data_IF_608364268052
#
_entry.id   IF_608364268052
#
_cell.length_a   1.000
_cell.length_b   1.000
_cell.length_c   1.000
_cell.angle_alpha   90.00
_cell.angle_beta   90.00
_cell.angle_gamma   90.00
#
_symmetry.space_group_name_H-M   'P 1'
#
loop_
_entity.id
_entity.type
_entity.pdbx_description
1 polymer ?
#
# COMPACT_ATOMS: atom_id res chain seq x y z
N UNK A 1 -3.85 4.34 -30.89
CA UNK A 1 -2.36 4.11 -31.20
C UNK A 1 -2.07 2.84 -30.29
N UNK A 2 -1.36 1.92 -31.51
CA UNK A 2 -1.31 0.76 -30.54
C UNK A 2 0.39 1.09 -29.80
N UNK A 3 0.36 1.55 -28.44
CA UNK A 3 1.65 1.67 -27.97
C UNK A 3 2.50 0.26 -27.38
N UNK A 4 3.78 0.31 -27.77
CA UNK A 4 4.68 -0.95 -27.79
C UNK A 4 5.42 -0.11 -26.33
N UNK A 5 5.06 -0.61 -25.60
CA UNK A 5 4.95 -0.72 -23.81
C UNK A 5 4.86 -2.10 -22.84
N UNK A 6 5.71 -2.35 -22.20
CA UNK A 6 5.43 -3.82 -21.30
C UNK A 6 5.09 -2.97 -19.77
N UNK A 7 4.01 -3.33 -19.30
CA UNK A 7 4.12 -3.00 -17.98
C UNK A 7 3.69 -3.80 -17.08
N UNK A 8 4.44 -3.92 -15.84
CA UNK A 8 4.51 -4.68 -14.97
C UNK A 8 4.28 -4.52 -13.74
N UNK A 9 3.41 -5.16 -12.60
CA UNK A 9 2.81 -4.35 -11.72
C UNK A 9 3.56 -5.46 -10.62
N UNK A 10 4.88 -4.68 -9.84
CA UNK A 10 5.36 -5.60 -8.86
C UNK A 10 5.14 -4.98 -7.53
N UNK A 11 3.59 -4.56 -7.32
CA UNK A 11 3.29 -5.01 -5.85
C UNK A 11 3.42 -5.96 -5.36
N UNK A 12 3.98 -5.82 -3.62
CA UNK A 12 3.44 -6.79 -2.82
C UNK A 12 2.42 -6.37 -1.66
N UNK A 13 2.05 -7.55 -1.14
CA UNK A 13 1.22 -7.76 0.31
C UNK A 13 1.92 -6.38 1.32
N UNK A 14 1.37 -5.14 1.44
CA UNK A 14 2.07 -4.82 2.89
C UNK A 14 3.38 -4.15 2.51
N UNK A 15 3.54 -3.96 1.46
CA UNK A 15 5.12 -3.17 0.93
C UNK A 15 5.09 -2.15 1.69
N UNK A 16 6.10 -1.39 1.98
CA UNK A 16 6.50 -0.43 2.55
C UNK A 16 7.63 0.03 1.99
N UNK A 17 7.84 1.77 1.73
CA UNK A 17 9.74 2.24 1.36
C UNK A 17 10.61 1.61 1.64
N UNK A 18 10.30 1.32 2.98
CA UNK A 18 11.81 0.08 3.51
C UNK A 18 11.86 -1.07 2.85
N UNK A 19 10.83 -1.64 2.83
CA UNK A 19 10.89 -3.02 1.93
C UNK A 19 11.48 -3.26 0.81
N UNK A 20 11.27 -1.72 0.22
CA UNK A 20 10.81 -1.80 -1.32
C UNK A 20 12.51 -1.35 -1.85
N UNK A 21 13.36 -0.73 -1.00
CA UNK A 21 14.67 -0.05 -0.97
C UNK A 21 15.18 -1.54 -1.03
N UNK A 22 15.22 -2.85 -0.31
CA UNK A 22 16.33 -4.01 -0.26
C UNK A 22 15.89 -4.53 -1.56
N UNK A 23 15.13 -3.64 -2.36
CA UNK A 23 14.79 -4.77 -3.86
C UNK A 23 15.08 -3.29 -5.20
N UNK A 24 15.54 -2.55 -4.66
CA UNK A 24 15.38 -1.03 -5.69
C UNK A 24 16.29 -1.47 -6.85
N UNK A 25 17.13 -2.09 -6.73
CA UNK A 25 18.51 -2.36 -7.60
C UNK A 25 18.11 -3.66 -8.86
N UNK A 26 17.00 -4.63 -8.30
CA UNK A 26 16.56 -5.48 -9.22
C UNK A 26 15.58 -4.53 -10.18
N UNK A 27 14.88 -3.67 -9.50
CA UNK A 27 13.71 -2.86 -10.26
C UNK A 27 14.88 -1.59 -11.49
N UNK A 28 15.73 -1.41 -10.99
CA UNK A 28 16.90 -0.24 -11.70
C UNK A 28 17.79 -1.01 -12.79
N UNK A 29 18.01 -2.47 -12.65
CA UNK A 29 18.51 -2.91 -13.67
C UNK A 29 17.75 -3.57 -14.54
N UNK A 30 16.59 -3.74 -14.15
CA UNK A 30 15.55 -3.84 -15.63
C UNK A 30 15.19 -2.72 -16.62
N UNK A 31 16.16 -1.54 -16.04
CA UNK A 31 16.07 -0.01 -16.91
C UNK A 31 14.56 0.36 -17.32
N UNK A 32 13.49 0.57 -16.13
CA UNK A 32 12.51 0.84 -17.00
C UNK A 32 12.21 2.20 -17.18
N UNK A 33 11.48 2.80 -18.14
CA UNK A 33 11.40 4.19 -18.42
C UNK A 33 10.66 4.84 -17.68
N UNK A 34 9.49 4.13 -16.96
CA UNK A 34 8.94 5.07 -16.16
C UNK A 34 8.73 3.86 -14.62
N UNK A 35 8.67 4.42 -13.69
CA UNK A 35 8.12 3.83 -12.09
C UNK A 35 6.96 4.19 -11.91
N UNK A 36 5.79 3.83 -11.43
CA UNK A 36 4.37 4.43 -10.99
C UNK A 36 4.48 3.85 -9.49
N UNK A 37 4.53 4.67 -8.21
CA UNK A 37 4.73 4.22 -7.21
C UNK A 37 3.74 4.98 -6.07
N UNK A 38 2.75 3.96 -5.78
CA UNK A 38 1.49 4.30 -5.21
C UNK A 38 2.49 4.93 -3.46
N UNK A 39 1.59 6.16 -2.65
CA UNK A 39 2.08 6.44 -1.74
C UNK A 39 0.28 7.13 -1.31
N UNK A 40 0.48 6.54 0.26
CA UNK A 40 -0.43 7.40 0.95
C UNK A 40 0.00 7.70 2.37
N UNK A 41 -0.77 8.42 3.33
CA UNK A 41 -0.30 9.01 4.50
C UNK A 41 -0.27 7.57 5.72
N UNK A 42 -0.51 6.55 5.28
CA UNK A 42 -0.52 5.33 6.42
C UNK A 42 1.04 4.68 5.83
N UNK A 43 1.49 5.12 4.44
CA UNK A 43 3.10 4.55 3.83
C UNK A 43 4.12 5.18 5.27
N UNK A 44 3.71 6.53 5.94
CA UNK A 44 4.97 7.22 6.28
C UNK A 44 4.51 7.12 8.08
N UNK A 45 3.62 5.82 8.15
CA UNK A 45 3.11 5.99 9.47
C UNK A 45 3.21 4.53 10.17
N UNK A 46 4.02 4.53 11.48
CA UNK A 46 4.18 3.55 12.40
C UNK A 46 2.94 2.68 11.97
N UNK A 47 2.79 1.50 12.66
CA UNK A 47 1.81 0.95 13.03
C UNK A 47 1.75 0.89 14.53
N UNK A 48 0.72 1.82 15.10
CA UNK A 48 0.69 1.81 16.43
C UNK A 48 0.64 0.49 17.55
N UNK A 49 1.63 -0.19 18.29
CA UNK A 49 1.35 -1.21 18.83
C UNK A 49 -0.07 -0.83 19.88
N UNK A 50 -0.99 -1.07 19.92
CA UNK A 50 -2.01 -1.09 21.30
C UNK A 50 -1.61 -2.15 22.13
N UNK A 51 -0.83 -1.98 23.51
CA UNK A 51 -0.57 -1.98 24.39
C UNK A 51 -1.83 -1.76 25.82
N UNK A 52 -2.54 -0.94 25.03
CA UNK A 52 -3.96 -0.42 25.61
C UNK A 52 -5.48 -0.38 25.16
N UNK A 53 -5.74 -2.04 25.10
CA UNK A 53 -7.18 -2.24 25.21
C UNK A 53 -7.71 -2.99 26.33
N UNK A 54 -7.26 -2.87 27.19
CA UNK A 54 -7.67 -2.91 29.01
C UNK A 54 -7.65 -2.30 30.20
N UNK A 55 -7.85 -1.21 30.05
CA UNK A 55 -8.84 -0.76 31.16
C UNK A 55 -9.47 -0.26 30.80
N UNK A 56 -10.92 -1.61 31.31
CA UNK A 56 -12.08 -1.36 31.45
C UNK A 56 -12.39 -2.91 31.64
N UNK A 57 -13.33 -2.97 33.12
CA UNK A 57 -13.70 -4.43 33.84
C UNK A 57 -13.00 -5.33 34.52
N UNK A 58 -12.86 -5.31 35.91
CA UNK A 58 -12.18 -6.51 36.68
C UNK A 58 -13.77 -7.33 35.91
N UNK A 59 -13.52 -8.62 35.58
CA UNK A 59 -14.05 -9.79 35.61
C UNK A 59 -14.29 -10.38 34.03
N UNK A 60 -13.25 -10.69 33.76
CA UNK A 60 -13.10 -12.26 32.95
C UNK A 60 -11.73 -12.04 32.12
N UNK A 61 -11.20 -13.74 32.59
CA UNK A 61 -10.26 -13.71 32.19
C UNK A 61 -10.55 -14.75 30.72
N UNK A 62 -9.63 -14.43 29.15
CA UNK A 62 -9.19 -15.06 28.86
C UNK A 62 -8.15 -14.85 28.54
N UNK A 63 -7.15 -16.61 28.56
CA UNK A 63 -5.65 -16.23 28.61
C UNK A 63 -5.12 -15.39 27.44
N UNK A 64 -3.77 -14.08 28.06
CA UNK A 64 -3.65 -13.09 27.51
C UNK A 64 -2.89 -13.90 26.21
N UNK A 65 -2.39 -15.44 26.30
CA UNK A 65 -1.67 -15.79 24.99
C UNK A 65 -3.06 -16.02 24.00
N UNK A 66 -4.20 -16.22 24.19
CA UNK A 66 -5.32 -16.64 23.44
C UNK A 66 -5.92 -15.27 22.74
N UNK A 67 -5.72 -13.96 23.46
CA UNK A 67 -5.93 -12.78 22.54
C UNK A 67 -5.41 -11.99 21.65
N UNK A 68 -3.37 -12.42 22.41
CA UNK A 68 -2.69 -12.13 21.34
C UNK A 68 -2.67 -12.64 20.33
N UNK A 69 -2.78 -13.56 20.27
CA UNK A 69 -2.99 -15.09 19.24
C UNK A 69 -3.87 -14.47 18.37
N UNK A 70 -5.03 -14.26 18.85
CA UNK A 70 -6.14 -13.67 17.76
C UNK A 70 -5.92 -12.45 16.93
N UNK A 71 -5.28 -11.29 17.80
CA UNK A 71 -5.32 -10.42 17.30
C UNK A 71 -4.21 -10.11 16.46
N UNK A 72 -2.64 -10.94 16.63
CA UNK A 72 -1.45 -11.77 15.42
C UNK A 72 -2.20 -11.70 14.30
N UNK A 73 -3.05 -13.19 14.49
CA UNK A 73 -3.62 -14.03 13.47
C UNK A 73 -4.57 -12.73 12.50
N UNK A 74 -5.60 -12.21 13.73
CA UNK A 74 -5.91 -10.73 12.57
C UNK A 74 -5.41 -9.74 11.79
N UNK A 75 -4.22 -9.39 12.78
CA UNK A 75 -3.10 -8.34 11.81
C UNK A 75 -2.59 -9.09 10.65
N UNK A 76 -2.09 -10.27 10.70
CA UNK A 76 -1.20 -11.25 9.68
C UNK A 76 -2.60 -11.79 8.25
N UNK A 77 -3.90 -12.01 9.11
CA UNK A 77 -4.86 -12.28 8.15
C UNK A 77 -4.91 -11.15 7.50
N UNK A 78 -5.39 -9.44 8.01
CA UNK A 78 -5.83 -8.42 7.77
C UNK A 78 -4.83 -8.18 6.24
N UNK A 79 -3.37 -8.03 6.44
CA UNK A 79 -2.26 -7.52 5.90
C UNK A 79 -1.78 -9.26 5.20
N UNK A 80 -2.24 -10.25 5.09
CA UNK A 80 -1.87 -11.11 4.26
C UNK A 80 0.01 -11.41 4.52
N UNK A 81 0.03 -10.71 5.60
CA UNK A 81 1.45 -10.67 5.50
C UNK A 81 2.52 -11.82 5.33
N UNK A 82 3.26 -12.45 4.32
CA UNK A 82 4.03 -13.15 4.61
C UNK A 82 5.41 -12.65 4.88
N UNK A 83 6.05 -12.50 6.26
CA UNK A 83 7.07 -12.33 6.76
C UNK A 83 8.81 -13.34 5.72
N UNK A 84 8.42 -14.24 5.29
CA UNK A 84 9.64 -15.28 4.96
C UNK A 84 10.06 -14.33 3.26
N UNK A 85 8.86 -13.42 2.82
CA UNK A 85 9.42 -13.09 1.49
C UNK A 85 10.57 -12.23 1.66
N UNK A 86 11.29 -11.55 2.81
CA UNK A 86 12.44 -10.84 2.90
C UNK A 86 13.34 -11.38 3.90
N UNK A 87 13.33 -12.64 3.68
CA UNK A 87 14.76 -13.35 4.14
C UNK A 87 15.86 -13.59 3.60
N UNK A 88 15.50 -14.06 1.72
CA UNK A 88 16.44 -14.16 1.02
C UNK A 88 15.78 -13.85 0.10
N UNK A 89 16.53 -13.52 -1.16
CA UNK A 89 16.29 -13.53 -2.88
C UNK A 89 16.35 -15.24 -3.54
N UNK A 90 16.87 -16.05 -2.42
CA UNK A 90 16.85 -17.56 -2.48
C UNK A 90 15.65 -17.97 -2.44
N UNK A 91 14.55 -17.30 -1.64
CA UNK A 91 12.96 -17.28 -1.17
C UNK A 91 12.03 -16.83 -2.45
N UNK A 92 12.52 -15.39 -2.85
CA UNK A 92 11.52 -15.02 -3.85
C UNK A 92 11.68 -15.81 -5.31
N UNK A 93 13.00 -16.34 -5.58
CA UNK A 93 13.78 -16.88 -6.90
C UNK A 93 12.54 -18.50 -6.67
N UNK A 94 12.77 -19.36 -5.23
CA UNK A 94 12.33 -20.52 -5.38
C UNK A 94 10.51 -20.23 -5.23
N UNK A 95 10.38 -18.89 -4.77
CA UNK A 95 8.82 -18.96 -4.53
C UNK A 95 8.09 -18.61 -6.21
N UNK A 96 8.85 -18.03 -7.06
CA UNK A 96 8.65 -17.51 -8.78
C UNK A 96 8.47 -19.11 -9.00
N UNK A 97 9.45 -19.74 -8.85
CA UNK A 97 9.66 -21.51 -9.59
C UNK A 97 8.74 -22.46 -8.62
N UNK A 98 8.27 -22.18 -7.78
CA UNK A 98 7.33 -23.23 -6.81
C UNK A 98 5.68 -22.91 -7.15
N UNK A 99 5.61 -21.76 -7.54
CA UNK A 99 4.21 -21.29 -6.94
C UNK A 99 3.58 -21.19 -5.77
N UNK A 100 3.01 -20.31 -5.58
CA UNK A 100 2.35 -20.22 -3.89
C UNK A 100 1.61 -21.37 -3.67
N UNK A 101 1.65 -21.81 -1.86
CA UNK A 101 1.11 -22.85 -1.76
C UNK A 101 -0.35 -22.49 -1.87
N UNK A 102 -1.36 -23.19 -2.57
CA UNK A 102 -2.85 -22.83 -2.44
C UNK A 102 -3.56 -22.85 -1.10
N UNK A 103 -4.04 -21.39 -0.56
CA UNK A 103 -4.84 -21.26 0.34
C UNK A 103 -5.85 -22.26 -0.42
N UNK A 104 -7.08 -22.25 0.38
CA UNK A 104 -8.23 -23.20 0.09
C UNK A 104 -9.26 -22.00 -0.97
N UNK A 105 -8.86 -20.87 -0.09
CA UNK A 105 -9.92 -19.66 -0.93
C UNK A 105 -9.41 -19.81 -2.66
N UNK A 106 -10.26 -19.22 -3.50
CA UNK A 106 -10.44 -19.21 -4.56
C UNK A 106 -9.29 -18.06 -4.90
N UNK A 107 -8.40 -18.18 -5.76
CA UNK A 107 -7.07 -16.73 -5.75
C UNK A 107 -7.33 -16.64 -7.41
N UNK A 108 -7.35 -15.08 -7.82
CA UNK A 108 -7.56 -15.19 -8.94
C UNK A 108 -5.93 -14.42 -9.35
N UNK A 109 -5.62 -14.66 -10.42
CA UNK A 109 -3.94 -14.08 -10.85
C UNK A 109 -4.14 -12.96 -11.95
N UNK A 110 -4.00 -12.12 -12.03
CA UNK A 110 -3.77 -11.05 -12.57
C UNK A 110 -2.59 -11.04 -13.81
N UNK A 111 -2.51 -10.71 -15.13
CA UNK A 111 -1.83 -10.65 -15.88
C UNK A 111 -1.03 -9.41 -15.39
N UNK A 112 0.89 -9.86 -15.79
CA UNK A 112 1.44 -9.14 -14.90
C UNK A 112 1.97 -8.44 -14.00
N UNK A 113 1.50 -9.07 -13.14
CA UNK A 113 1.35 -9.60 -11.25
C UNK A 113 2.34 -10.44 -10.91
N UNK A 114 3.66 -10.84 -11.26
CA UNK A 114 4.10 -11.98 -10.60
C UNK A 114 4.14 -12.41 -9.48
N UNK A 115 3.74 -11.41 -8.39
CA UNK A 115 4.18 -11.32 -7.05
C UNK A 115 2.89 -10.80 -6.21
N UNK A 116 1.60 -10.88 -7.13
CA UNK A 116 0.67 -10.41 -6.18
C UNK A 116 -0.75 -11.45 -6.87
N UNK A 117 -1.72 -11.81 -5.94
CA UNK A 117 -2.88 -12.78 -5.95
C UNK A 117 -3.51 -12.10 -5.36
N UNK A 118 -4.85 -12.21 -6.14
CA UNK A 118 -5.84 -11.35 -5.72
C UNK A 118 -7.43 -12.56 -4.83
N UNK A 119 -7.49 -12.42 -3.75
CA UNK A 119 -8.35 -13.19 -3.24
C UNK A 119 -10.08 -12.59 -3.58
N UNK A 120 -10.64 -13.59 -4.46
CA UNK A 120 -12.06 -13.17 -4.45
C UNK A 120 -13.11 -12.35 -3.70
N UNK A 121 -12.71 -12.03 -2.11
CA UNK A 121 -13.28 -10.95 -1.65
C UNK A 121 -13.05 -10.01 -1.26
N UNK A 122 -11.76 -9.41 -1.94
CA UNK A 122 -11.38 -8.19 -2.71
C UNK A 122 -12.36 -7.82 -3.68
N UNK A 123 -12.93 -8.48 -4.23
CA UNK A 123 -13.81 -8.04 -5.37
C UNK A 123 -15.31 -7.63 -4.87
N UNK A 124 -15.41 -7.94 -3.50
CA UNK A 124 -16.77 -7.28 -2.97
C UNK A 124 -16.72 -5.70 -2.31
N UNK A 125 -17.59 -4.92 -2.66
CA UNK A 125 -17.37 -3.72 -2.03
C UNK A 125 -18.37 -4.24 -0.33
N UNK A 126 -18.23 -3.25 0.46
CA UNK A 126 -18.84 -3.32 1.64
C UNK A 126 -19.40 -1.72 1.86
N UNK A 127 -20.86 -1.76 2.76
CA UNK A 127 -21.50 -0.83 2.72
C UNK A 127 -20.59 0.42 4.18
N UNK A 128 -21.23 1.18 3.41
CA UNK A 128 -20.37 2.29 4.98
C UNK A 128 -20.23 1.73 6.63
N UNK A 129 -21.73 1.12 6.90
CA UNK A 129 -21.81 1.04 8.17
C UNK A 129 -20.90 -0.35 8.71
N UNK A 130 -20.07 -1.55 7.83
CA UNK A 130 -19.54 -2.30 7.50
C UNK A 130 -18.11 -2.00 7.77
N UNK A 131 -17.70 -0.63 6.72
CA UNK A 131 -16.55 0.11 6.82
C UNK A 131 -15.94 0.75 8.21
N UNK A 132 -17.37 1.11 8.49
CA UNK A 132 -16.46 1.84 10.29
C UNK A 132 -16.69 1.28 10.88
N UNK A 133 -17.60 0.29 10.84
CA UNK A 133 -17.50 -1.00 12.10
C UNK A 133 -15.60 -1.60 11.88
N UNK A 134 -15.33 -1.63 10.70
CA UNK A 134 -14.13 -2.19 10.84
C UNK A 134 -12.87 -1.25 10.70
N UNK A 135 -13.31 -0.24 10.79
CA UNK A 135 -12.37 1.24 11.23
C UNK A 135 -12.36 1.06 12.50
N UNK A 136 -13.01 0.83 13.73
CA UNK A 136 -12.97 1.10 14.85
C UNK A 136 -12.13 0.22 15.19
N UNK A 137 -11.99 -1.36 14.82
CA UNK A 137 -11.19 -2.57 15.17
C UNK A 137 -9.73 -2.81 15.24
N UNK A 138 -9.59 -1.98 13.37
CA UNK A 138 -8.24 -2.05 12.98
C UNK A 138 -7.24 -1.00 13.69
N UNK A 139 -5.73 -1.64 14.10
CA UNK A 139 -4.58 -1.43 14.62
C UNK A 139 -4.62 0.36 13.98
N UNK A 140 -4.72 0.79 15.11
CA UNK A 140 -5.07 2.48 14.97
C UNK A 140 -3.17 3.20 13.84
N UNK A 141 -2.71 4.29 13.40
CA UNK A 141 -1.45 4.44 12.62
C UNK A 141 -1.12 4.85 13.70
N UNK A 142 0.22 5.30 14.43
CA UNK A 142 0.75 6.78 14.85
C UNK A 142 0.57 7.59 13.99
N UNK A 143 1.01 8.90 14.42
CA UNK A 143 0.98 9.99 13.98
C UNK A 143 2.34 10.08 12.84
N UNK A 144 2.52 10.98 11.63
CA UNK A 144 3.75 10.88 11.02
C UNK A 144 4.48 11.55 11.78
N UNK A 145 5.94 10.93 11.61
CA UNK A 145 6.83 11.79 12.32
C UNK A 145 7.10 12.65 11.19
N UNK A 146 7.60 13.40 11.41
CA UNK A 146 8.20 14.79 11.10
C UNK A 146 9.38 14.46 10.21
N UNK A 147 9.88 15.24 8.99
CA UNK A 147 10.60 15.04 7.55
C UNK A 147 12.05 14.58 8.38
N UNK A 148 12.57 14.67 9.47
CA UNK A 148 13.74 14.56 9.98
C UNK A 148 14.11 13.36 10.81
N UNK A 149 12.99 12.38 10.88
CA UNK A 149 12.64 11.54 12.25
C UNK A 149 11.96 10.38 11.18
N UNK A 150 11.29 10.56 9.73
CA UNK A 150 10.46 9.64 8.87
C UNK A 150 11.36 9.18 8.16
N UNK A 151 11.97 7.11 9.08
CA UNK A 151 12.48 6.40 8.34
C UNK A 151 11.70 6.56 7.13
N UNK A 152 10.32 6.17 6.68
CA UNK A 152 10.25 6.06 5.36
C UNK A 152 9.70 7.02 4.40
N UNK A 153 10.20 8.46 4.68
CA UNK A 153 10.75 9.05 4.02
C UNK A 153 12.21 9.63 3.43
N UNK A 154 12.93 8.97 4.06
CA UNK A 154 14.21 8.26 3.69
C UNK A 154 14.67 7.43 3.04
N UNK A 155 13.69 6.07 3.14
CA UNK A 155 13.19 5.36 1.96
C UNK A 155 13.47 5.46 1.19
N UNK A 156 12.45 6.47 0.79
CA UNK A 156 11.56 6.78 -0.58
C UNK A 156 12.81 7.29 -0.94
N UNK A 157 12.86 8.44 -0.12
CA UNK A 157 13.65 9.74 -0.81
C UNK A 157 15.36 8.89 -1.39
N UNK A 158 15.65 7.76 -0.77
CA UNK A 158 16.63 6.67 -1.56
C UNK A 158 16.51 6.16 -2.86
N UNK A 159 15.44 5.62 -2.84
CA UNK A 159 14.77 5.31 -4.04
C UNK A 159 14.53 5.68 -5.25
N UNK A 160 14.47 7.27 -5.11
CA UNK A 160 14.06 7.99 -5.83
C UNK A 160 15.36 8.68 -6.35
N UNK A 161 16.04 8.46 -5.45
CA UNK A 161 17.67 8.83 -5.67
C UNK A 161 18.15 7.78 -7.38
N UNK A 162 18.15 6.80 -6.72
CA UNK A 162 18.60 5.66 -7.54
C UNK A 162 18.10 5.35 -8.75
N UNK A 163 16.38 5.57 -8.82
CA UNK A 163 15.98 5.69 -10.23
C UNK A 163 16.19 7.28 -10.58
N UNK A 164 16.80 7.95 -10.36
CA UNK A 164 17.08 9.54 -11.01
C UNK A 164 18.71 9.04 -11.46
N UNK A 165 19.46 8.80 -10.96
CA UNK A 165 20.57 8.48 -11.19
C UNK A 165 21.00 8.13 -12.60
N UNK A 166 19.68 6.69 -12.34
CA UNK A 166 19.97 5.69 -13.72
C UNK A 166 18.80 6.07 -14.70
N UNK A 167 18.36 7.61 -14.47
CA UNK A 167 17.44 8.34 -15.74
C UNK A 167 16.27 7.90 -15.68
N UNK A 168 15.27 7.30 -14.87
CA UNK A 168 14.42 6.14 -14.65
C UNK A 168 13.13 7.59 -13.96
N UNK A 169 12.08 8.12 -14.49
CA UNK A 169 11.08 8.50 -14.29
C UNK A 169 10.71 7.84 -13.58
N UNK A 170 10.05 8.81 -12.30
CA UNK A 170 8.84 8.38 -11.77
C UNK A 170 7.52 9.36 -11.29
N UNK A 171 6.44 8.38 -11.22
CA UNK A 171 5.37 8.85 -10.77
C UNK A 171 5.14 8.64 -9.35
N UNK A 172 4.87 9.42 -8.58
CA UNK A 172 4.69 9.31 -7.53
C UNK A 172 3.32 9.29 -7.19
N UNK A 173 2.45 8.18 -7.24
CA UNK A 173 0.39 8.20 -7.50
C UNK A 173 0.16 8.74 -5.90
N UNK A 174 -0.14 9.47 -5.10
CA UNK A 174 -0.82 9.68 -4.28
C UNK A 174 -2.35 8.78 -4.57
N UNK A 175 -2.51 7.75 -3.28
CA UNK A 175 -3.99 6.93 -3.52
C UNK A 175 -5.10 7.35 -3.01
N UNK A 176 -6.37 6.95 -3.31
CA UNK A 176 -7.63 7.69 -3.07
C UNK A 176 -7.58 7.09 -1.82
N UNK A 177 -8.68 7.93 -0.87
CA UNK A 177 -8.44 7.44 0.63
C UNK A 177 -9.82 7.49 0.79
N UNK A 178 -10.66 6.41 1.55
CA UNK A 178 -11.98 6.58 1.89
C UNK A 178 -12.38 7.70 2.84
N UNK A 179 -13.53 8.24 2.79
CA UNK A 179 -13.98 9.23 3.60
C UNK A 179 -14.21 9.35 5.01
N UNK A 180 -14.71 7.96 5.49
CA UNK A 180 -13.84 7.59 6.55
C UNK A 180 -12.34 7.96 7.46
N UNK A 181 -11.89 7.74 6.53
CA UNK A 181 -10.17 7.56 7.48
C UNK A 181 -10.23 8.97 6.75
N UNK A 182 -10.52 9.94 5.63
CA UNK A 182 -10.19 11.05 5.59
C UNK A 182 -10.74 12.20 6.93
N UNK A 183 -12.04 11.78 7.12
CA UNK A 183 -13.05 12.60 8.33
C UNK A 183 -12.03 12.17 9.98
N UNK A 184 -11.35 10.90 9.53
CA UNK A 184 -10.19 10.59 11.23
C UNK A 184 -9.00 11.19 11.02
N UNK A 185 -8.97 11.27 10.02
CA UNK A 185 -7.18 11.93 10.11
C UNK A 185 -7.24 13.46 10.78
N UNK A 186 -5.92 13.57 11.02
CA UNK A 186 -5.86 14.36 12.46
C UNK A 186 -4.80 15.57 11.18
N UNK A 187 -5.67 16.96 11.27
CA UNK A 187 -4.86 17.64 10.80
C UNK A 187 -3.29 18.14 10.94
N UNK A 188 -2.32 17.55 11.89
CA UNK A 188 -1.15 16.91 11.87
C UNK A 188 -0.60 16.11 10.83
N UNK A 189 -1.35 15.04 10.46
CA UNK A 189 -0.90 14.35 9.67
C UNK A 189 -1.41 14.59 8.52
N UNK A 190 -2.44 15.51 8.08
CA UNK A 190 -2.51 15.94 6.45
C UNK A 190 -1.05 17.06 6.33
N UNK A 191 -0.83 17.95 7.78
CA UNK A 191 0.29 18.59 7.18
C UNK A 191 1.16 18.03 7.22
N UNK A 192 2.26 17.21 7.85
CA UNK A 192 3.09 16.50 7.57
C UNK A 192 3.03 15.40 6.38
N UNK A 193 2.24 14.70 5.55
CA UNK A 193 2.33 14.67 4.95
C UNK A 193 2.37 15.29 3.05
N UNK A 194 1.43 16.72 3.37
CA UNK A 194 1.85 17.52 2.50
C UNK A 194 3.21 17.83 2.77
N UNK A 195 3.62 18.48 3.66
CA UNK A 195 5.32 18.72 3.30
C UNK A 195 6.38 17.69 2.85
N UNK A 196 5.64 16.10 3.03
CA UNK A 196 6.43 14.57 2.30
C UNK A 196 6.33 14.96 0.60
N UNK A 197 5.09 15.59 0.31
CA UNK A 197 4.63 15.80 -1.19
C UNK A 197 5.49 16.85 -1.61
N UNK A 198 5.53 17.77 -1.05
CA UNK A 198 6.07 19.20 -1.35
C UNK A 198 7.62 19.32 -1.68
N UNK A 199 8.39 17.91 -0.50
CA UNK A 199 10.10 17.55 -0.82
C UNK A 199 10.07 16.85 -2.13
N UNK A 200 8.99 15.88 -2.33
CA UNK A 200 9.32 14.47 -3.32
C UNK A 200 8.89 15.93 -4.81
N UNK A 201 8.16 16.56 -4.87
CA UNK A 201 8.24 17.28 -6.18
C UNK A 201 8.91 18.52 -6.60
N UNK A 202 10.10 18.82 -5.37
CA UNK A 202 11.52 19.56 -6.22
C UNK A 202 12.37 18.76 -6.82
N UNK A 203 12.40 17.08 -6.69
CA UNK A 203 13.03 16.50 -7.05
C UNK A 203 12.92 16.15 -8.92
N UNK A 204 14.29 16.54 -9.36
CA UNK A 204 13.90 15.95 -10.81
C UNK A 204 13.63 14.87 -11.51
N UNK A 205 12.49 14.45 -12.24
CA UNK A 205 12.47 13.45 -12.50
C UNK A 205 11.08 12.69 -12.36
N UNK A 206 10.77 13.63 -11.04
CA UNK A 206 9.58 13.02 -10.18
C UNK A 206 8.17 13.72 -10.36
N UNK A 207 7.08 13.25 -10.68
CA UNK A 207 5.85 13.52 -11.18
C UNK A 207 4.83 13.53 -10.03
N UNK A 208 4.00 14.22 -9.47
CA UNK A 208 3.15 13.99 -8.38
C UNK A 208 1.38 14.03 -9.12
N UNK A 209 0.86 12.86 -8.61
CA UNK A 209 -0.75 12.67 -9.05
C UNK A 209 -0.90 12.25 -7.85
N UNK A 210 -2.26 13.40 -7.67
CA UNK A 210 -3.11 13.04 -6.65
C UNK A 210 -4.64 12.70 -6.73
N UNK A 211 -4.85 11.55 -5.81
CA UNK A 211 -6.33 10.59 -6.53
C UNK A 211 -6.73 10.83 -4.82
N UNK A 212 -6.18 11.96 -3.61
CA UNK A 212 -6.29 11.63 -2.27
C UNK A 212 -7.87 11.87 -2.06
N UNK A 213 -8.48 12.83 -2.37
CA UNK A 213 -9.91 12.96 -2.25
C UNK A 213 -11.04 12.38 -3.13
N UNK A 214 -10.39 11.62 -4.06
CA UNK A 214 -10.93 11.05 -5.40
C UNK A 214 -11.74 9.89 -5.13
N UNK A 215 -12.59 10.06 -5.47
CA UNK A 215 -13.39 8.70 -5.07
C UNK A 215 -14.28 8.43 -3.60
N UNK A 216 -14.00 9.35 -2.52
CA UNK A 216 -14.33 9.38 -1.44
C UNK A 216 -15.96 8.98 -0.68
N UNK A 217 -16.47 9.63 -2.07
CA UNK A 217 -18.02 9.45 -1.38
C UNK A 217 -18.51 8.30 -2.45
N UNK A 218 -17.75 7.59 -3.51
CA UNK A 218 -18.35 6.40 -4.19
C UNK A 218 -18.63 5.20 -3.12
N UNK A 219 -19.13 3.97 -3.44
CA UNK A 219 -19.32 2.67 -2.86
C UNK A 219 -18.61 2.08 -3.27
N UNK A 220 -17.24 2.26 -3.84
CA UNK A 220 -16.36 1.19 -4.50
C UNK A 220 -15.62 0.56 -3.72
N UNK A 221 -15.26 0.23 -2.27
CA UNK A 221 -14.23 0.24 -1.04
C UNK A 221 -14.91 -1.23 -0.61
N UNK A 222 -13.39 -2.11 -0.79
CA UNK A 222 -13.51 -3.26 -0.34
C UNK A 222 -12.88 -3.07 1.41
N UNK A 223 -12.44 -2.25 1.55
CA UNK A 223 -11.65 -2.00 3.08
C UNK A 223 -11.45 -0.38 2.90
N UNK A 224 -11.42 0.12 4.60
CA UNK A 224 -10.89 1.81 5.01
C UNK A 224 -9.79 2.25 3.95
N UNK A 225 -8.90 1.27 3.32
CA UNK A 225 -7.64 1.87 2.61
C UNK A 225 -8.03 1.43 1.03
N UNK A 226 -8.83 0.05 0.53
CA UNK A 226 -8.39 -0.02 -0.74
C UNK A 226 -10.20 0.12 -1.49
N UNK A 227 -9.66 0.61 -2.72
CA UNK A 227 -11.15 -0.18 -3.75
C UNK A 227 -10.95 -1.33 -3.58
N UNK A 228 -12.44 -1.71 -4.23
CA UNK A 228 -12.66 -3.39 -4.47
C UNK A 228 -11.64 -3.55 -5.99
N UNK A 229 -11.42 -4.54 -6.31
CA UNK A 229 -11.41 -5.49 -7.44
C UNK A 229 -12.04 -5.80 -8.06
N UNK A 230 -13.04 -5.10 -9.10
CA UNK A 230 -14.27 -5.53 -9.67
C UNK A 230 -14.64 -4.21 -10.93
N UNK A 231 -15.27 -4.53 -11.56
CA UNK A 231 -15.74 -4.24 -12.84
C UNK A 231 -16.22 -2.99 -12.76
N UNK A 232 -16.74 -2.45 -11.32
CA UNK A 232 -17.49 -1.30 -11.16
C UNK A 232 -16.55 -0.10 -10.63
N UNK A 233 -15.12 -0.63 -10.36
CA UNK A 233 -13.51 0.32 -10.39
C UNK A 233 -12.84 0.31 -11.26
N UNK A 234 -13.25 -0.17 -12.76
CA UNK A 234 -12.42 -0.11 -13.79
C UNK A 234 -11.90 1.70 -14.20
N UNK A 235 -13.03 2.73 -13.37
CA UNK A 235 -12.18 4.16 -14.22
C UNK A 235 -11.12 4.33 -13.04
N UNK A 236 -10.92 3.97 -12.11
CA UNK A 236 -9.82 4.02 -10.99
C UNK A 236 -8.45 3.83 -11.85
N UNK A 237 -8.57 2.07 -12.62
CA UNK A 237 -7.52 2.02 -13.47
C UNK A 237 -7.09 3.07 -14.35
N UNK A 238 -8.35 3.55 -15.25
CA UNK A 238 -8.62 3.94 -16.29
C UNK A 238 -8.03 5.54 -16.29
N UNK A 239 -7.85 5.97 -15.13
CA UNK A 239 -7.57 7.46 -14.67
C UNK A 239 -6.32 6.96 -14.52
N UNK A 240 -5.67 6.10 -13.62
CA UNK A 240 -4.38 5.88 -13.72
C UNK A 240 -3.27 5.60 -15.01
N UNK A 241 -4.05 4.70 -15.93
CA UNK A 241 -3.50 4.41 -17.39
C UNK A 241 -3.75 5.69 -17.65
N UNK A 242 -4.09 7.29 -17.72
CA UNK A 242 -4.31 8.25 -18.61
C UNK A 242 -3.05 9.07 -17.37
N UNK A 243 -2.95 9.00 -16.79
CA UNK A 243 -2.22 9.31 -15.81
C UNK A 243 0.29 9.31 -16.44
N UNK A 244 -0.26 7.69 -16.66
CA UNK A 244 0.88 7.16 -16.96
C UNK A 244 0.92 7.54 -18.94
N UNK A 245 -0.01 7.57 -19.65
CA UNK A 245 0.36 8.07 -20.37
C UNK A 245 0.32 9.15 -20.61
N UNK A 246 0.35 10.26 -20.00
CA UNK A 246 0.73 11.32 -19.88
C UNK A 246 2.18 11.74 -20.09
N UNK A 247 2.78 10.94 -19.13
CA UNK A 247 4.60 11.17 -18.85
C UNK A 247 5.55 10.34 -19.69
N UNK A 248 4.44 9.06 -20.86
CA UNK A 248 5.34 8.43 -21.77
C UNK A 248 5.32 8.73 -23.01
N UNK A 249 4.18 10.03 -23.18
CA UNK A 249 4.15 10.23 -24.58
C UNK A 249 4.77 11.57 -24.99
#
# INVERSE_FOLDING_TARGET
KNYDYQVYNLALSSDTPIQRLDTIDLIVDTKPSLVVYGISPRDFQNVRQTTNIFETSTTFSPSPHKIFNDLFDSFTNFFKFNYDLFKSPKFITLKAIRGTPKSTDEIIKLENTPFFSVGIDMRNTKSNLELKNTFMILPQFEKIESLEKNKYFFALKEIIKQTNENNIKVILLVLPQNKIYLDHMSNSDKESFNLILDEFQKKPNVKIYTLFENYKDHSIWHDIYHPAINQNTSFYSEDVAKMILQEIN
#
